data_IF_941291235356
#
_entry.id   IF_941291235356
#
_cell.length_a   1.000
_cell.length_b   1.000
_cell.length_c   1.000
_cell.angle_alpha   90.00
_cell.angle_beta   90.00
_cell.angle_gamma   90.00
#
_symmetry.space_group_name_H-M   'P 1'
#
loop_
_entity.id
_entity.type
_entity.pdbx_description
1 polymer ?
#
# COMPACT_ATOMS: atom_id res chain seq x y z
N UNK A 1 3.23 16.42 12.96
CA UNK A 1 3.18 17.60 14.09
C UNK A 1 5.21 17.88 13.74
N UNK A 2 5.44 19.04 13.12
CA UNK A 2 6.65 19.20 13.31
C UNK A 2 7.68 19.30 14.09
N UNK A 3 9.27 19.00 13.91
CA UNK A 3 10.16 19.07 14.87
C UNK A 3 10.20 20.92 15.31
N UNK A 4 10.05 21.60 14.55
CA UNK A 4 9.65 23.05 14.89
C UNK A 4 9.24 23.44 15.91
N UNK A 5 8.08 22.84 16.14
CA UNK A 5 7.44 23.28 16.99
C UNK A 5 7.40 22.63 18.62
N UNK A 6 8.22 21.25 18.52
CA UNK A 6 8.58 20.83 19.61
C UNK A 6 9.86 21.75 20.12
N UNK A 7 10.85 21.94 18.92
CA UNK A 7 11.80 22.89 19.65
C UNK A 7 11.98 24.09 20.04
N UNK A 8 10.75 24.63 19.40
CA UNK A 8 10.78 26.14 19.96
C UNK A 8 9.76 25.75 20.87
N UNK A 9 8.87 24.81 21.95
CA UNK A 9 8.93 24.90 23.09
C UNK A 9 10.10 24.30 23.94
N UNK A 10 10.95 24.04 23.61
CA UNK A 10 11.91 23.89 24.42
C UNK A 10 12.61 25.16 24.25
N UNK A 11 13.20 25.36 23.47
CA UNK A 11 13.55 26.98 23.62
C UNK A 11 13.15 28.22 24.64
N UNK A 12 11.61 28.17 24.18
CA UNK A 12 11.03 29.36 25.31
C UNK A 12 10.91 28.41 26.20
N UNK A 13 10.80 27.36 26.86
CA UNK A 13 11.18 26.87 28.19
C UNK A 13 12.30 27.36 28.80
N UNK A 14 13.12 27.13 28.05
CA UNK A 14 14.53 27.72 28.54
C UNK A 14 15.43 28.72 28.67
N UNK A 15 14.55 30.00 27.87
CA UNK A 15 14.31 31.06 28.16
C UNK A 15 14.01 31.87 29.12
N UNK A 16 12.17 30.96 29.39
CA UNK A 16 11.73 31.22 30.60
C UNK A 16 12.46 31.08 31.84
N UNK A 17 13.43 29.81 32.20
CA UNK A 17 13.96 29.23 33.37
C UNK A 17 14.99 29.91 33.65
N UNK A 18 15.97 30.49 32.57
CA UNK A 18 17.01 31.43 32.93
C UNK A 18 16.52 33.00 32.94
N UNK A 19 15.15 33.48 32.45
CA UNK A 19 14.78 34.59 32.50
C UNK A 19 14.70 34.76 34.22
N UNK A 20 14.04 33.50 34.48
CA UNK A 20 13.50 33.52 36.04
C UNK A 20 14.63 33.49 36.86
N UNK A 21 15.91 32.60 36.18
CA UNK A 21 17.14 32.59 37.23
C UNK A 21 17.27 33.74 37.69
N UNK A 22 17.39 34.41 36.38
CA UNK A 22 17.99 36.20 36.44
C UNK A 22 17.20 36.79 37.12
N UNK A 23 16.12 36.65 37.07
CA UNK A 23 15.09 37.70 37.69
C UNK A 23 15.21 37.58 39.63
N UNK A 24 15.90 36.18 39.69
CA UNK A 24 16.15 35.48 41.29
C UNK A 24 17.33 35.87 41.28
N UNK A 25 17.94 35.99 40.47
CA UNK A 25 19.57 36.34 40.31
C UNK A 25 19.37 38.15 41.23
N UNK A 26 19.01 38.56 40.59
CA UNK A 26 18.82 40.62 40.87
C UNK A 26 18.80 40.57 42.17
N UNK A 27 18.17 39.91 42.76
CA UNK A 27 16.97 39.89 44.07
C UNK A 27 18.03 39.24 45.38
N UNK A 28 19.49 39.16 44.82
CA UNK A 28 20.18 38.62 46.13
C UNK A 28 21.59 39.28 45.90
N UNK A 29 21.34 40.80 46.51
CA UNK A 29 22.29 41.85 46.45
C UNK A 29 23.50 41.30 47.72
N UNK A 30 23.23 40.58 48.77
CA UNK A 30 23.50 40.89 50.12
C UNK A 30 24.75 40.01 50.33
N UNK A 31 24.53 38.76 49.37
CA UNK A 31 25.59 37.63 49.58
C UNK A 31 25.49 37.15 48.67
N UNK A 32 26.97 37.02 47.70
CA UNK A 32 27.15 36.15 46.59
C UNK A 32 26.51 34.56 46.52
N UNK A 33 25.64 34.56 46.11
CA UNK A 33 24.62 33.12 46.22
C UNK A 33 25.56 31.95 46.20
N UNK A 34 25.64 30.99 46.99
CA UNK A 34 26.20 29.83 47.04
C UNK A 34 25.30 28.60 46.50
N UNK A 35 26.02 27.76 45.64
CA UNK A 35 24.81 26.85 45.83
C UNK A 35 25.49 25.16 46.75
N UNK A 36 24.87 24.63 47.89
CA UNK A 36 25.35 23.67 48.26
C UNK A 36 24.88 22.31 47.50
N UNK A 37 25.45 21.47 47.46
CA UNK A 37 24.72 20.01 46.48
C UNK A 37 25.68 19.05 47.79
N UNK A 38 24.87 18.79 49.03
CA UNK A 38 25.43 17.90 50.37
C UNK A 38 24.53 16.39 49.98
N UNK A 39 25.05 15.28 49.26
CA UNK A 39 24.50 14.03 49.42
C UNK A 39 25.50 13.90 50.15
N UNK A 40 24.84 12.37 51.63
CA UNK A 40 25.62 12.17 52.22
C UNK A 40 26.82 12.97 52.65
N UNK A 41 28.18 12.54 52.63
CA UNK A 41 29.74 12.91 53.55
C UNK A 41 29.81 14.11 52.32
N UNK A 42 29.19 14.06 51.05
CA UNK A 42 29.97 15.29 50.04
C UNK A 42 29.47 15.90 49.79
N UNK A 43 29.90 16.91 50.45
CA UNK A 43 29.57 18.76 50.58
C UNK A 43 30.15 19.50 49.47
N UNK A 44 29.68 19.69 47.71
CA UNK A 44 30.63 20.26 46.88
C UNK A 44 29.75 22.15 47.30
N UNK A 45 30.71 23.10 47.33
CA UNK A 45 30.49 24.37 47.85
C UNK A 45 30.52 24.93 46.20
N UNK A 46 29.50 25.11 45.35
CA UNK A 46 29.70 26.10 44.53
C UNK A 46 29.30 27.41 43.95
N UNK A 47 29.89 28.36 43.79
CA UNK A 47 28.95 29.65 42.81
C UNK A 47 28.07 29.39 42.42
N UNK A 48 26.96 29.84 42.80
CA UNK A 48 25.90 29.84 41.87
C UNK A 48 25.99 30.39 40.23
N UNK A 49 26.84 30.97 40.17
CA UNK A 49 27.15 31.64 38.46
C UNK A 49 27.73 30.15 37.94
N UNK A 50 28.54 29.36 38.48
CA UNK A 50 29.15 28.78 38.03
C UNK A 50 28.19 27.06 37.52
N UNK A 51 27.43 26.96 38.69
CA UNK A 51 26.29 26.20 38.67
C UNK A 51 25.49 26.46 37.18
N UNK A 52 24.73 27.73 37.24
CA UNK A 52 24.35 28.14 35.80
C UNK A 52 25.00 28.00 34.93
N UNK A 53 25.90 27.96 34.51
CA UNK A 53 27.01 28.26 33.37
C UNK A 53 27.12 26.86 32.82
N UNK A 54 27.06 25.50 34.16
CA UNK A 54 27.22 23.97 33.85
C UNK A 54 25.80 23.69 33.34
N UNK A 55 25.17 24.28 33.93
CA UNK A 55 23.29 23.69 33.67
C UNK A 55 22.82 24.13 32.19
N UNK A 56 23.51 25.38 31.89
CA UNK A 56 23.76 25.13 30.27
C UNK A 56 24.26 25.17 29.43
N UNK A 57 25.45 24.45 29.86
CA UNK A 57 25.96 23.57 28.98
C UNK A 57 25.60 22.33 29.11
N UNK A 58 25.20 21.50 29.65
CA UNK A 58 24.50 20.27 30.00
C UNK A 58 23.53 20.34 29.01
N UNK A 59 22.24 21.29 29.22
CA UNK A 59 21.72 21.60 28.51
C UNK A 59 21.93 22.12 26.85
N UNK A 60 22.42 22.27 26.55
CA UNK A 60 22.81 22.59 25.00
C UNK A 60 23.22 21.37 24.60
N UNK A 61 24.31 20.69 25.57
CA UNK A 61 24.88 19.06 25.14
C UNK A 61 23.56 18.39 24.92
N UNK A 62 22.24 18.26 25.79
CA UNK A 62 21.72 17.47 25.53
C UNK A 62 20.92 17.58 24.08
N UNK A 63 20.56 18.95 24.15
CA UNK A 63 20.29 19.34 22.99
C UNK A 63 20.58 18.94 21.57
N UNK A 64 21.96 18.95 21.24
CA UNK A 64 22.90 18.93 20.30
C UNK A 64 22.48 17.08 20.15
N UNK A 65 22.70 16.11 21.11
CA UNK A 65 22.72 14.80 21.29
C UNK A 65 20.60 14.25 20.76
N UNK A 66 20.13 15.36 21.60
CA UNK A 66 18.38 14.45 21.12
C UNK A 66 18.30 15.04 19.50
N UNK A 67 18.45 16.16 19.30
CA UNK A 67 18.49 17.11 18.14
C UNK A 67 19.42 15.87 16.73
N UNK A 68 20.33 16.31 16.69
CA UNK A 68 20.89 15.15 15.94
C UNK A 68 20.45 13.61 15.77
N UNK A 69 20.11 13.26 16.84
CA UNK A 69 19.18 12.04 17.22
C UNK A 69 18.19 11.78 16.34
N UNK A 70 17.51 13.20 16.16
CA UNK A 70 16.19 13.38 15.64
C UNK A 70 16.35 13.23 13.80
N UNK A 71 17.36 14.10 13.73
CA UNK A 71 18.47 14.31 12.38
C UNK A 71 18.52 12.70 11.26
N UNK A 72 19.46 12.08 12.20
CA UNK A 72 19.82 10.84 12.08
C UNK A 72 18.88 9.89 11.60
N UNK A 73 18.09 10.17 12.41
CA UNK A 73 16.85 9.06 12.45
C UNK A 73 15.68 9.39 10.99
N UNK A 74 15.90 10.33 10.65
CA UNK A 74 14.93 10.42 9.62
C UNK A 74 15.98 10.48 7.91
N UNK A 75 17.18 10.43 7.67
CA UNK A 75 17.52 11.18 6.89
C UNK A 75 18.42 10.03 5.59
N UNK A 76 18.64 8.81 6.38
CA UNK A 76 19.30 7.61 5.70
C UNK A 76 18.32 7.18 4.69
N UNK A 77 16.93 7.00 4.77
CA UNK A 77 15.95 6.20 4.12
C UNK A 77 15.67 6.79 2.82
N UNK A 78 15.26 7.68 2.43
CA UNK A 78 15.04 8.67 1.11
C UNK A 78 16.43 8.81 0.55
N UNK A 79 17.16 8.74 0.47
CA UNK A 79 18.54 8.75 -0.22
C UNK A 79 19.23 7.92 -0.67
N UNK A 80 19.13 6.74 -0.11
CA UNK A 80 19.12 5.39 -0.12
C UNK A 80 18.87 4.81 -1.45
N UNK A 81 16.76 5.12 -0.83
CA UNK A 81 15.79 4.86 -1.80
C UNK A 81 16.05 5.34 -2.88
N UNK A 82 16.18 6.78 -3.55
CA UNK A 82 16.38 7.72 -4.35
C UNK A 82 17.77 7.12 -5.44
N UNK A 83 18.38 6.38 -4.51
CA UNK A 83 20.20 6.33 -5.10
C UNK A 83 19.94 5.00 -5.50
N UNK A 84 18.93 4.03 -4.63
CA UNK A 84 18.31 2.73 -5.57
C UNK A 84 17.77 2.82 -7.15
N UNK A 85 17.01 3.87 -6.60
CA UNK A 85 16.09 3.83 -7.57
C UNK A 85 16.38 4.65 -8.96
N UNK A 86 17.39 5.28 -8.85
CA UNK A 86 18.46 5.38 -9.93
C UNK A 86 19.10 4.76 -10.78
N UNK A 87 19.91 3.99 -10.05
CA UNK A 87 20.49 2.92 -10.07
C UNK A 87 19.40 1.38 -11.01
N UNK A 88 18.41 1.50 -10.64
CA UNK A 88 17.25 0.45 -11.39
C UNK A 88 17.04 0.83 -13.02
N UNK A 89 16.68 2.76 -12.69
CA UNK A 89 16.43 2.83 -14.30
C UNK A 89 17.42 2.84 -15.27
N UNK A 90 19.22 3.03 -14.56
CA UNK A 90 20.46 2.55 -15.68
C UNK A 90 20.13 1.41 -16.32
N UNK A 91 19.94 0.23 -15.26
CA UNK A 91 19.99 -1.03 -15.36
C UNK A 91 18.76 -1.82 -16.37
N UNK A 92 17.74 -1.21 -16.08
CA UNK A 92 16.15 -1.47 -17.07
C UNK A 92 17.25 -0.95 -18.51
N UNK A 93 17.72 0.17 -18.56
CA UNK A 93 18.04 0.94 -20.30
C UNK A 93 18.74 -0.21 -20.83
N UNK A 94 19.54 -0.92 -19.46
CA UNK A 94 20.67 -1.88 -21.12
C UNK A 94 20.14 -2.83 -21.19
N UNK A 95 18.98 -3.63 -20.34
CA UNK A 95 18.05 -4.61 -21.16
C UNK A 95 17.51 -4.42 -22.30
N UNK A 96 17.09 -3.15 -21.85
CA UNK A 96 16.09 -2.76 -23.37
C UNK A 96 17.02 -2.30 -24.45
N UNK A 97 18.68 -2.18 -24.33
CA UNK A 97 19.60 -1.44 -25.05
C UNK A 97 19.63 -2.75 -25.74
N UNK A 98 20.60 -4.18 -24.93
CA UNK A 98 20.73 -5.17 -25.50
C UNK A 98 19.32 -6.06 -26.14
N UNK A 99 18.21 -5.80 -25.90
CA UNK A 99 16.90 -6.51 -26.50
C UNK A 99 16.82 -5.81 -28.12
N UNK A 100 16.93 -4.34 -28.07
CA UNK A 100 16.99 -4.03 -29.34
C UNK A 100 17.90 -3.90 -30.50
N UNK A 101 19.44 -4.42 -29.88
CA UNK A 101 20.09 -4.72 -30.53
C UNK A 101 20.61 -6.33 -31.32
N UNK A 102 19.27 -7.01 -30.29
CA UNK A 102 18.86 -8.59 -30.83
C UNK A 102 18.22 -8.56 -32.24
N UNK A 103 17.38 -7.45 -31.80
CA UNK A 103 16.19 -7.23 -33.07
C UNK A 103 16.95 -6.95 -34.18
N UNK A 104 17.90 -6.07 -34.25
CA UNK A 104 19.08 -5.36 -35.36
C UNK A 104 19.83 -6.50 -36.23
N UNK A 105 19.86 -8.02 -35.19
CA UNK A 105 20.53 -8.84 -35.84
C UNK A 105 21.80 -9.06 -35.25
N UNK A 106 22.47 -7.93 -34.39
CA UNK A 106 23.81 -7.17 -33.55
C UNK A 106 23.92 -7.83 -32.48
N UNK A 107 24.24 -9.16 -32.57
CA UNK A 107 24.54 -10.53 -31.13
C UNK A 107 25.83 -9.77 -30.51
N UNK A 108 26.85 -8.99 -30.99
CA UNK A 108 28.01 -8.35 -30.46
C UNK A 108 27.85 -7.67 -29.92
N UNK A 109 26.90 -6.29 -30.03
CA UNK A 109 26.56 -5.46 -29.57
C UNK A 109 25.77 -5.45 -28.65
N UNK A 110 24.73 -6.52 -28.71
CA UNK A 110 24.00 -6.87 -27.26
C UNK A 110 25.02 -7.46 -26.60
N UNK A 111 25.43 -8.63 -26.55
CA UNK A 111 26.67 -9.06 -25.87
C UNK A 111 27.69 -8.26 -24.58
N UNK A 112 27.81 -7.35 -25.30
CA UNK A 112 28.56 -6.19 -25.36
C UNK A 112 27.77 -5.52 -24.06
N UNK A 113 26.83 -5.59 -24.16
CA UNK A 113 25.58 -4.63 -23.03
C UNK A 113 25.53 -5.36 -22.00
N UNK A 114 24.87 -6.68 -21.90
CA UNK A 114 24.20 -7.61 -21.46
C UNK A 114 25.54 -8.57 -20.41
N UNK A 115 26.40 -8.72 -21.01
CA UNK A 115 27.87 -9.35 -20.33
C UNK A 115 27.94 -8.00 -18.49
N UNK A 116 27.40 -7.73 -18.34
CA UNK A 116 27.73 -6.68 -17.11
C UNK A 116 26.47 -7.38 -16.14
N UNK A 117 27.14 -6.93 -15.04
CA UNK A 117 26.06 -7.82 -13.98
C UNK A 117 24.63 -7.65 -14.15
N UNK A 118 24.06 -8.64 -13.68
CA UNK A 118 22.33 -8.26 -14.03
C UNK A 118 21.60 -8.23 -12.05
N UNK A 119 22.74 -8.11 -11.26
CA UNK A 119 22.00 -7.87 -10.15
C UNK A 119 21.43 -7.11 -9.95
N UNK A 120 21.45 -5.87 -10.44
CA UNK A 120 20.81 -4.41 -10.28
C UNK A 120 19.48 -4.27 -11.01
N UNK A 121 18.94 -5.46 -11.60
CA UNK A 121 18.29 -5.06 -12.92
C UNK A 121 16.86 -5.36 -12.67
N UNK A 122 15.72 -4.96 -12.95
CA UNK A 122 14.45 -5.22 -12.95
C UNK A 122 13.93 -6.92 -12.77
N UNK A 123 14.23 -7.13 -14.17
CA UNK A 123 13.98 -8.39 -14.59
C UNK A 123 15.43 -8.93 -14.99
N UNK A 124 16.34 -9.70 -13.60
CA UNK A 124 17.59 -10.14 -13.95
C UNK A 124 17.42 -11.32 -14.39
N UNK A 125 16.11 -12.18 -14.43
CA UNK A 125 16.28 -13.56 -15.56
C UNK A 125 15.78 -13.06 -16.75
N UNK A 126 15.09 -12.39 -17.76
CA UNK A 126 15.38 -11.89 -18.49
C UNK A 126 16.19 -11.20 -19.37
N UNK A 127 17.57 -10.73 -18.87
CA UNK A 127 18.54 -10.23 -18.91
C UNK A 127 19.39 -11.26 -19.10
N UNK A 128 19.85 -12.28 -18.43
CA UNK A 128 20.65 -13.32 -18.62
C UNK A 128 20.39 -14.14 -19.92
N UNK A 129 19.11 -14.18 -19.77
CA UNK A 129 18.20 -15.41 -20.90
C UNK A 129 18.90 -14.17 -22.17
N UNK A 130 18.65 -13.11 -22.58
CA UNK A 130 19.27 -12.67 -24.21
C UNK A 130 20.63 -12.27 -23.87
N UNK A 131 21.04 -12.71 -22.65
CA UNK A 131 22.97 -12.49 -22.97
C UNK A 131 22.91 -14.36 -23.48
N UNK A 132 22.50 -14.95 -22.74
CA UNK A 132 22.60 -16.21 -23.26
C UNK A 132 21.92 -16.77 -25.40
N UNK A 133 21.27 -15.60 -25.17
CA UNK A 133 20.96 -15.75 -26.92
C UNK A 133 21.82 -15.42 -27.57
N UNK A 134 22.32 -14.05 -26.96
CA UNK A 134 23.25 -13.23 -27.57
C UNK A 134 24.80 -13.68 -28.10
N UNK A 135 24.93 -14.56 -26.94
CA UNK A 135 26.26 -15.76 -27.00
C UNK A 135 26.36 -16.96 -27.72
N UNK A 136 24.55 -17.38 -28.05
CA UNK A 136 24.57 -18.42 -28.94
C UNK A 136 24.58 -18.04 -30.34
N UNK A 137 24.13 -16.57 -30.67
CA UNK A 137 24.17 -16.06 -32.03
C UNK A 137 26.05 -16.19 -32.42
N UNK A 138 26.30 -15.97 -31.74
CA UNK A 138 28.30 -15.44 -31.76
C UNK A 138 28.83 -16.66 -31.45
N UNK A 139 27.97 -18.26 -31.77
CA UNK A 139 28.74 -19.50 -31.77
C UNK A 139 29.62 -19.86 -30.08
N UNK A 140 29.25 -18.68 -29.12
CA UNK A 140 30.27 -18.54 -27.68
C UNK A 140 28.82 -19.83 -26.90
N UNK A 141 29.08 -21.11 -26.78
CA UNK A 141 28.11 -22.19 -26.30
C UNK A 141 28.28 -22.13 -24.96
N UNK A 142 29.70 -22.36 -24.60
CA UNK A 142 29.93 -22.36 -23.49
C UNK A 142 29.46 -21.31 -22.44
N UNK A 143 29.92 -19.84 -22.85
CA UNK A 143 29.20 -18.89 -22.35
C UNK A 143 27.92 -18.71 -22.03
N UNK A 144 27.29 -19.24 -23.42
CA UNK A 144 25.66 -19.12 -23.75
C UNK A 144 24.72 -19.95 -22.52
N UNK A 145 25.76 -21.28 -22.29
CA UNK A 145 24.74 -22.60 -21.47
C UNK A 145 25.25 -21.68 -19.98
N UNK A 146 26.02 -21.32 -19.43
CA UNK A 146 26.60 -20.61 -18.17
C UNK A 146 25.60 -19.46 -17.95
N UNK A 147 25.28 -18.63 -19.00
CA UNK A 147 23.71 -17.46 -18.96
C UNK A 147 22.32 -18.32 -18.54
N UNK A 148 22.00 -19.24 -19.95
CA UNK A 148 20.96 -19.72 -19.75
C UNK A 148 20.82 -20.57 -18.12
N UNK A 149 21.79 -21.01 -17.20
CA UNK A 149 21.70 -21.65 -16.44
C UNK A 149 21.47 -20.74 -15.07
N UNK A 150 22.05 -19.24 -15.25
CA UNK A 150 21.53 -18.45 -14.06
C UNK A 150 20.24 -17.87 -14.08
N UNK A 151 19.63 -17.78 -15.70
CA UNK A 151 18.13 -17.58 -16.42
C UNK A 151 17.73 -18.33 -15.36
N UNK A 152 17.83 -19.59 -15.32
CA UNK A 152 16.72 -20.95 -14.77
C UNK A 152 16.99 -20.99 -13.24
N UNK A 153 18.00 -20.31 -12.89
CA UNK A 153 17.73 -20.50 -11.04
C UNK A 153 16.98 -18.99 -11.03
N UNK A 154 16.85 -18.03 -11.59
CA UNK A 154 16.35 -16.76 -11.51
C UNK A 154 14.87 -16.95 -11.94
N UNK A 155 14.54 -17.50 -13.14
CA UNK A 155 13.40 -17.93 -13.42
C UNK A 155 12.52 -18.99 -12.22
N UNK A 156 12.93 -19.74 -11.52
CA UNK A 156 12.09 -20.63 -10.39
C UNK A 156 11.62 -19.52 -9.50
N UNK A 157 12.45 -18.31 -9.43
CA UNK A 157 12.06 -17.79 -8.20
C UNK A 157 10.72 -16.51 -8.68
N UNK A 158 10.59 -16.28 -9.98
CA UNK A 158 9.49 -15.41 -10.57
C UNK A 158 8.34 -15.83 -9.98
N UNK A 159 7.26 -15.38 -9.69
CA UNK A 159 5.84 -15.71 -9.01
C UNK A 159 4.95 -15.73 -10.21
N UNK A 160 4.69 -17.24 -10.60
CA UNK A 160 3.85 -17.31 -11.31
C UNK A 160 2.43 -16.32 -11.53
N UNK A 161 2.47 -16.30 -12.83
CA UNK A 161 1.46 -15.41 -13.29
C UNK A 161 0.47 -15.60 -12.25
N UNK A 162 -0.41 -14.17 -11.77
CA UNK A 162 -1.43 -14.86 -11.20
C UNK A 162 -3.17 -14.87 -12.38
N UNK A 163 -3.04 -16.36 -12.23
CA UNK A 163 -4.34 -16.43 -13.37
C UNK A 163 -5.32 -15.83 -13.13
N UNK A 164 -5.38 -14.43 -13.74
CA UNK A 164 -7.11 -13.95 -13.43
C UNK A 164 -7.94 -14.88 -13.44
N UNK A 165 -8.76 -15.72 -12.62
CA UNK A 165 -9.60 -16.15 -12.70
C UNK A 165 -10.93 -15.41 -13.43
N UNK A 166 -11.38 -15.95 -13.96
CA UNK A 166 -12.38 -15.57 -15.20
C UNK A 166 -13.90 -15.75 -14.29
N UNK A 167 -14.69 -14.54 -13.92
CA UNK A 167 -16.31 -15.42 -13.51
C UNK A 167 -16.81 -16.27 -14.67
N UNK A 168 -16.87 -17.72 -13.95
CA UNK A 168 -17.91 -18.07 -14.96
C UNK A 168 -19.07 -17.39 -15.40
N UNK A 169 -19.43 -17.79 -17.27
CA UNK A 169 -20.81 -17.46 -17.67
C UNK A 169 -21.63 -18.42 -17.14
N UNK A 170 -21.96 -19.09 -16.61
CA UNK A 170 -23.12 -20.23 -16.67
C UNK A 170 -22.98 -19.64 -15.02
N UNK A 171 -24.50 -20.06 -14.68
CA UNK A 171 -24.97 -20.01 -12.86
C UNK A 171 -24.38 -21.35 -12.08
N UNK A 172 -24.39 -22.21 -12.33
CA UNK A 172 -24.07 -23.83 -12.24
C UNK A 172 -22.57 -23.85 -11.40
N UNK A 173 -21.60 -23.06 -12.24
CA UNK A 173 -20.05 -23.14 -12.60
C UNK A 173 -19.65 -21.78 -11.39
N UNK A 174 -20.26 -20.97 -11.73
CA UNK A 174 -20.77 -19.41 -10.77
C UNK A 174 -20.68 -19.75 -9.27
N UNK A 175 -21.74 -20.60 -8.92
CA UNK A 175 -22.24 -20.86 -7.85
C UNK A 175 -21.48 -22.39 -7.04
N UNK A 176 -20.42 -22.79 -7.94
CA UNK A 176 -19.31 -23.73 -7.37
C UNK A 176 -18.33 -22.98 -7.22
N UNK A 177 -18.08 -22.01 -8.03
CA UNK A 177 -16.86 -21.32 -7.68
C UNK A 177 -16.92 -20.39 -6.68
N UNK A 178 -17.78 -19.80 -6.04
CA UNK A 178 -18.12 -18.87 -4.75
C UNK A 178 -18.59 -19.59 -3.63
N UNK A 179 -18.86 -21.22 -4.12
CA UNK A 179 -18.83 -22.04 -2.83
C UNK A 179 -17.24 -22.40 -2.28
N UNK A 180 -16.32 -22.02 -3.44
CA UNK A 180 -14.80 -22.23 -2.88
C UNK A 180 -14.13 -21.57 -2.66
N UNK A 181 -14.10 -20.15 -3.01
CA UNK A 181 -14.00 -19.02 -2.63
C UNK A 181 -14.76 -17.87 -2.48
N UNK A 182 -15.13 -17.11 -1.72
CA UNK A 182 -16.17 -16.42 -1.67
C UNK A 182 -15.70 -14.69 -2.39
N UNK A 183 -16.51 -14.30 -3.51
CA UNK A 183 -15.78 -13.13 -3.93
C UNK A 183 -16.84 -12.09 -4.21
N UNK A 184 -17.14 -11.12 -3.56
CA UNK A 184 -18.27 -10.07 -3.72
C UNK A 184 -18.13 -9.52 -5.07
N UNK A 185 -17.75 -9.39 -5.70
CA UNK A 185 -17.44 -9.01 -7.22
C UNK A 185 -17.95 -9.72 -8.36
N UNK A 186 -17.90 -11.41 -7.75
CA UNK A 186 -18.71 -12.39 -8.56
C UNK A 186 -19.79 -12.62 -8.31
N UNK A 187 -20.26 -12.45 -7.14
CA UNK A 187 -21.90 -12.42 -6.58
C UNK A 187 -22.73 -11.68 -6.77
N UNK A 188 -22.39 -10.11 -7.63
CA UNK A 188 -22.93 -9.51 -8.13
C UNK A 188 -23.24 -10.03 -9.69
N UNK A 189 -22.53 -11.21 -10.14
CA UNK A 189 -22.84 -12.01 -11.04
C UNK A 189 -23.77 -12.97 -10.91
N UNK A 190 -24.14 -13.36 -10.17
CA UNK A 190 -25.04 -14.30 -10.08
C UNK A 190 -27.22 -13.56 -10.74
N UNK A 191 -26.72 -12.28 -10.82
CA UNK A 191 -27.51 -11.62 -11.41
C UNK A 191 -27.88 -11.70 -12.57
N UNK A 192 -26.80 -11.24 -13.44
CA UNK A 192 -26.51 -11.51 -15.02
C UNK A 192 -25.96 -12.82 -15.88
N UNK A 193 -25.75 -14.01 -14.75
CA UNK A 193 -25.31 -14.96 -15.41
C UNK A 193 -26.60 -16.26 -15.16
N UNK A 194 -27.02 -16.83 -16.98
CA UNK A 194 -27.84 -17.79 -17.17
C UNK A 194 -29.08 -17.17 -17.78
N UNK A 195 -29.97 -17.81 -17.82
CA UNK A 195 -30.92 -17.45 -18.90
C UNK A 195 -32.74 -18.46 -18.42
N UNK A 196 -32.01 -18.72 -16.93
CA UNK A 196 -33.34 -19.52 -15.91
C UNK A 196 -34.20 -17.84 -15.43
N UNK A 197 -35.35 -18.35 -14.95
CA UNK A 197 -36.66 -17.28 -14.60
C UNK A 197 -35.95 -16.82 -12.93
N UNK A 198 -36.05 -15.19 -12.83
CA UNK A 198 -35.86 -15.00 -11.55
C UNK A 198 -36.31 -15.40 -10.49
N UNK A 199 -37.15 -16.30 -10.45
CA UNK A 199 -38.10 -17.17 -9.15
C UNK A 199 -36.80 -18.28 -8.96
N UNK A 200 -36.51 -18.95 -9.94
CA UNK A 200 -36.07 -20.03 -10.13
C UNK A 200 -34.27 -19.97 -9.53
N UNK A 201 -33.68 -18.70 -9.66
CA UNK A 201 -32.76 -18.07 -9.64
C UNK A 201 -33.05 -17.60 -8.21
N UNK A 202 -33.72 -17.12 -7.27
CA UNK A 202 -33.79 -16.90 -5.89
C UNK A 202 -33.99 -17.92 -5.39
N UNK A 203 -34.38 -19.50 -5.62
CA UNK A 203 -34.93 -20.86 -4.95
C UNK A 203 -32.91 -21.07 -5.02
N UNK A 204 -32.51 -21.15 -5.52
CA UNK A 204 -31.19 -21.61 -5.77
C UNK A 204 -29.98 -20.70 -5.36
N UNK A 205 -30.28 -19.05 -5.02
CA UNK A 205 -29.43 -18.57 -3.76
C UNK A 205 -29.93 -19.17 -2.30
N UNK A 206 -30.46 -19.42 -1.97
CA UNK A 206 -31.30 -19.59 -0.42
C UNK A 206 -29.91 -20.55 0.07
N UNK A 207 -29.18 -21.45 -0.30
CA UNK A 207 -28.21 -21.68 0.63
C UNK A 207 -26.54 -21.25 0.78
N UNK A 208 -26.82 -20.01 -0.46
CA UNK A 208 -25.82 -18.89 -0.24
C UNK A 208 -25.89 -18.09 1.03
N UNK A 209 -27.15 -17.65 0.69
CA UNK A 209 -27.78 -16.60 1.84
C UNK A 209 -27.75 -16.99 3.44
N UNK A 210 -28.09 -18.03 3.49
CA UNK A 210 -27.77 -18.79 4.78
C UNK A 210 -26.17 -18.95 5.06
N UNK A 211 -25.37 -18.88 4.38
CA UNK A 211 -23.92 -19.02 4.92
C UNK A 211 -23.40 -17.66 4.73
N UNK A 212 -23.45 -16.76 3.74
CA UNK A 212 -22.88 -15.25 3.68
C UNK A 212 -24.13 -14.28 4.15
N UNK A 213 -24.99 -14.33 5.50
CA UNK A 213 -26.14 -13.53 5.67
C UNK A 213 -25.69 -12.13 5.83
N UNK A 214 -24.48 -11.88 5.76
CA UNK A 214 -24.03 -10.39 5.66
C UNK A 214 -23.01 -9.47 4.11
N UNK A 215 -23.50 -10.67 3.32
CA UNK A 215 -22.65 -10.07 1.86
C UNK A 215 -24.00 -9.16 1.23
N UNK A 216 -23.03 -7.93 0.82
CA UNK A 216 -23.46 -6.88 0.63
C UNK A 216 -24.21 -6.97 -1.18
N UNK A 217 -23.73 -7.68 -1.78
CA UNK A 217 -23.54 -8.21 -3.25
C UNK A 217 -24.76 -9.40 -3.25
N UNK A 218 -25.23 -10.50 -2.06
CA UNK A 218 -26.24 -11.27 -2.39
C UNK A 218 -27.38 -10.33 -1.67
N UNK A 219 -27.55 -9.40 -1.01
CA UNK A 219 -28.58 -8.70 -0.89
C UNK A 219 -29.45 -8.25 -1.59
N UNK A 220 -27.79 -7.13 -2.87
CA UNK A 220 -28.76 -6.39 -4.16
C UNK A 220 -28.93 -7.40 -5.08
N UNK A 221 -28.56 -8.95 -5.43
CA UNK A 221 -28.98 -9.38 -6.19
C UNK A 221 -30.27 -10.24 -5.88
N UNK A 222 -30.98 -10.49 -4.41
CA UNK A 222 -31.60 -10.65 -4.17
C UNK A 222 -32.85 -9.66 -4.28
N UNK A 223 -32.82 -8.28 -3.96
CA UNK A 223 -33.57 -7.53 -3.89
C UNK A 223 -34.19 -6.88 -5.68
N UNK A 224 -33.32 -7.45 -6.39
CA UNK A 224 -32.68 -7.48 -8.10
C UNK A 224 -34.17 -8.53 -8.61
N UNK A 225 -34.06 -10.02 -8.00
CA UNK A 225 -34.45 -11.01 -8.65
C UNK A 225 -36.08 -11.28 -7.73
N UNK A 226 -36.12 -10.50 -6.68
CA UNK A 226 -37.40 -10.35 -6.69
C UNK A 226 -38.01 -8.95 -7.31
N UNK A 227 -37.44 -8.10 -6.84
CA UNK A 227 -38.34 -6.89 -7.93
C UNK A 227 -38.37 -7.90 -9.33
N UNK A 228 -37.74 -8.69 -10.12
CA UNK A 228 -38.04 -8.92 -11.70
C UNK A 228 -39.34 -10.21 -11.91
N UNK A 229 -39.47 -10.96 -9.84
CA UNK A 229 -40.13 -11.79 -9.75
C UNK A 229 -41.40 -11.24 -9.45
N UNK A 230 -41.80 -10.25 -8.97
CA UNK A 230 -42.74 -9.07 -9.05
C UNK A 230 -42.95 -9.38 -7.16
N UNK A 231 -41.94 -9.57 -6.75
CA UNK A 231 -42.19 -10.14 -5.17
C UNK A 231 -41.67 -8.55 -4.29
N UNK A 232 -42.61 -7.07 -4.71
CA UNK A 232 -42.14 -5.88 -4.24
C UNK A 232 -42.17 -5.81 -2.23
N UNK A 233 -42.54 -6.62 -1.45
CA UNK A 233 -42.57 -6.51 -0.64
C UNK A 233 -41.21 -7.65 -0.18
N UNK A 234 -40.96 -8.42 -0.99
CA UNK A 234 -39.38 -9.02 -0.50
C UNK A 234 -38.12 -8.05 -0.90
N UNK A 235 -38.31 -7.60 -1.97
CA UNK A 235 -37.45 -6.85 -2.98
C UNK A 235 -37.03 -5.88 -1.71
N UNK A 236 -38.65 -4.80 -1.43
CA UNK A 236 -37.87 -3.47 -0.57
C UNK A 236 -37.44 -4.33 0.86
N UNK A 237 -37.84 -5.39 1.64
CA UNK A 237 -36.77 -6.37 2.81
C UNK A 237 -35.38 -5.84 2.39
N UNK A 238 -34.61 -6.26 1.42
CA UNK A 238 -33.42 -7.01 0.82
C UNK A 238 -33.03 -5.36 0.44
N UNK A 239 -33.80 -4.28 -0.43
CA UNK A 239 -32.89 -2.97 -0.34
C UNK A 239 -32.69 -2.18 0.97
N UNK A 240 -33.65 -2.06 1.83
CA UNK A 240 -33.17 -2.23 3.60
C UNK A 240 -32.46 -2.84 3.95
N UNK A 241 -31.95 -3.73 3.73
CA UNK A 241 -30.59 -4.79 4.95
C UNK A 241 -30.19 -4.13 3.60
N UNK A 242 -29.71 -4.02 2.82
CA UNK A 242 -28.58 -3.46 1.29
C UNK A 242 -27.72 -1.93 1.91
N UNK A 243 -29.16 -1.20 2.39
CA UNK A 243 -29.13 0.06 2.73
C UNK A 243 -28.39 0.27 4.39
N UNK A 244 -28.66 -0.92 4.94
CA UNK A 244 -28.01 -1.26 6.59
C UNK A 244 -27.00 -1.58 6.21
N UNK A 245 -26.34 -2.21 5.63
CA UNK A 245 -24.72 -2.91 4.69
C UNK A 245 -23.65 -1.76 4.49
N UNK A 246 -24.54 -1.01 3.22
CA UNK A 246 -23.72 0.09 2.32
C UNK A 246 -24.50 0.55 2.31
N UNK A 247 -24.44 2.22 2.77
CA UNK A 247 -25.64 3.44 2.17
C UNK A 247 -25.22 4.23 0.85
N UNK A 248 -24.03 4.03 0.92
CA UNK A 248 -22.87 4.76 -0.14
C UNK A 248 -22.17 3.80 -1.44
N UNK A 249 -22.79 2.92 -1.34
CA UNK A 249 -22.68 1.89 -2.27
C UNK A 249 -23.59 2.65 -3.37
N UNK A 250 -23.26 2.74 -4.99
CA UNK A 250 -23.95 3.09 -6.25
C UNK A 250 -24.80 1.86 -6.47
N UNK A 251 -24.85 0.82 -6.35
CA UNK A 251 -26.18 -0.37 -6.43
C UNK A 251 -26.97 -0.53 -5.81
N UNK A 252 -26.94 0.16 -4.42
CA UNK A 252 -28.07 0.16 -3.40
C UNK A 252 -28.70 1.54 -3.73
N UNK A 253 -27.86 2.94 -3.98
CA UNK A 253 -28.46 4.06 -3.67
C UNK A 253 -29.41 3.55 -5.26
N UNK A 254 -28.95 2.88 -6.43
CA UNK A 254 -29.94 2.46 -7.56
C UNK A 254 -31.01 2.14 -7.28
N UNK A 255 -30.90 0.87 -6.19
CA UNK A 255 -31.73 -0.31 -6.09
C UNK A 255 -33.46 0.49 -5.09
N UNK A 256 -32.81 1.78 -4.56
CA UNK A 256 -33.43 2.39 -3.64
C UNK A 256 -34.19 3.42 -4.60
N UNK A 257 -33.83 3.73 -5.90
CA UNK A 257 -34.54 5.12 -6.79
C UNK A 257 -35.29 4.39 -7.90
N UNK A 258 -35.09 3.23 -8.10
CA UNK A 258 -35.52 1.91 -9.03
C UNK A 258 -37.29 1.10 -8.12
N UNK A 259 -37.05 1.85 -6.56
CA UNK A 259 -38.25 1.53 -5.74
C UNK A 259 -39.27 2.76 -5.30
N UNK A 260 -38.52 4.09 -5.69
CA UNK A 260 -39.26 4.99 -5.31
C UNK A 260 -40.10 5.72 -6.69
N UNK A 261 -39.26 5.14 -7.68
CA UNK A 261 -39.49 5.85 -9.01
C UNK A 261 -39.84 5.02 -10.21
N UNK A 262 -40.32 3.43 -10.21
CA UNK A 262 -40.14 2.37 -10.44
C UNK A 262 -38.57 1.71 -11.68
N UNK A 263 -39.13 0.94 -11.92
CA UNK A 263 -37.95 0.35 -12.88
C UNK A 263 -37.84 1.31 -14.73
N UNK A 264 -36.79 1.83 -15.19
CA UNK A 264 -36.86 2.53 -16.25
C UNK A 264 -35.68 1.94 -16.90
N UNK A 265 -35.45 2.40 -17.71
CA UNK A 265 -34.85 1.55 -19.39
C UNK A 265 -33.58 2.65 -18.85
N UNK A 266 -33.38 3.53 -18.44
CA UNK A 266 -32.61 4.05 -17.99
C UNK A 266 -31.70 4.11 -17.01
N UNK A 267 -32.76 3.53 -15.65
CA UNK A 267 -31.47 3.07 -14.82
C UNK A 267 -31.44 1.48 -14.98
N UNK A 268 -31.92 0.67 -15.86
CA UNK A 268 -31.18 -0.19 -15.99
C UNK A 268 -30.16 -0.24 -17.37
N UNK A 269 -29.84 0.70 -17.80
CA UNK A 269 -28.46 0.54 -18.60
C UNK A 269 -27.81 0.93 -17.94
N UNK A 270 -27.72 2.45 -16.98
CA UNK A 270 -26.61 2.84 -15.87
C UNK A 270 -26.45 1.77 -14.78
N UNK A 271 -27.46 0.53 -14.69
CA UNK A 271 -27.13 -0.46 -14.02
C UNK A 271 -25.67 -1.03 -14.39
N UNK A 272 -26.12 -2.07 -15.86
CA UNK A 272 -25.09 -2.68 -16.19
C UNK A 272 -23.84 -2.55 -16.17
N UNK A 273 -23.50 -1.10 -16.63
CA UNK A 273 -22.53 -0.01 -16.38
C UNK A 273 -21.73 -0.42 -15.06
N UNK A 274 -22.70 -0.20 -14.03
CA UNK A 274 -22.07 -0.14 -12.88
C UNK A 274 -21.53 -1.85 -12.26
N UNK A 275 -22.29 -2.80 -13.06
CA UNK A 275 -21.46 -4.03 -12.89
C UNK A 275 -20.50 -4.34 -13.80
N UNK A 276 -20.31 -3.98 -14.73
CA UNK A 276 -19.33 -3.94 -15.43
C UNK A 276 -18.01 -3.46 -15.32
N UNK A 277 -17.90 -1.99 -14.73
CA UNK A 277 -16.89 -1.46 -13.62
C UNK A 277 -16.62 -2.44 -12.39
N UNK A 278 -17.44 -3.34 -11.84
CA UNK A 278 -16.96 -3.74 -10.52
C UNK A 278 -16.53 -5.68 -10.68
N UNK A 279 -16.83 -5.76 -12.23
CA UNK A 279 -16.37 -7.07 -12.36
C UNK A 279 -15.25 -7.62 -13.34
#
# INVERSE_FOLDING_TARGET
>A
MSSFLRTSIWVVVLGALLALGFYLGDRVKTDPGYVLFAYGEYAVEMSLWVFVIIFVVITVVFWIVFGLGGVLGRFPTNILRAWARMQHRKADLRLIEGALWLRRDEPAQALSVLQKDARSESLPALHWLLASEAARRLEKMDESQRYLKSAELLMASIPKAIERDMKPTELRPLIKSLKKEWREDWALGLEAVGDDDALSRLAVLNPLVKKYTNSLALEIVQARLAFLAGLDAEAKHHVERATQLDSENFLVLLLRAELECGRTQALEDLRRRLIEEVI
#
